data_IF_368369708978
#
_entry.id   IF_368369708978
#
_cell.length_a   1.000
_cell.length_b   1.000
_cell.length_c   1.000
_cell.angle_alpha   90.00
_cell.angle_beta   90.00
_cell.angle_gamma   90.00
#
_symmetry.space_group_name_H-M   'P 1'
#
loop_
_entity.id
_entity.type
_entity.pdbx_description
1 polymer ?
#
# COMPACT_ATOMS: atom_id res chain seq x y z
N UNK A 1 -7.50 -5.69 8.65
CA UNK A 1 -9.10 -5.51 8.11
C UNK A 1 -9.21 -4.82 6.39
N UNK A 2 -8.64 -4.09 6.27
CA UNK A 2 -8.77 -3.43 4.43
C UNK A 2 -7.32 -2.94 4.13
N UNK A 3 -6.75 -3.14 3.18
CA UNK A 3 -5.77 -2.74 2.64
C UNK A 3 -6.02 -1.72 0.91
N UNK A 4 -5.59 -1.23 1.09
CA UNK A 4 -5.54 -0.08 -0.45
C UNK A 4 -4.48 0.11 -0.70
N UNK A 5 -3.98 -0.14 -2.22
CA UNK A 5 -2.77 0.13 -3.39
C UNK A 5 -3.41 0.99 -4.22
N UNK A 6 -2.37 2.50 -3.74
CA UNK A 6 -2.43 3.54 -4.98
C UNK A 6 -1.24 3.47 -5.64
N UNK A 7 -0.90 3.10 -6.67
CA UNK A 7 -0.07 3.27 -7.77
C UNK A 7 -0.01 4.34 -8.93
N UNK A 8 1.01 5.23 -8.94
CA UNK A 8 1.38 6.01 -9.98
C UNK A 8 2.55 5.86 -10.69
N UNK A 9 2.38 6.77 -11.86
CA UNK A 9 3.56 6.13 -13.02
C UNK A 9 3.10 5.29 -13.78
N UNK A 10 4.40 4.32 -14.64
CA UNK A 10 4.28 3.44 -15.56
C UNK A 10 4.16 2.26 -14.69
N UNK A 11 3.14 1.89 -14.59
CA UNK A 11 2.31 0.16 -13.73
C UNK A 11 1.21 -0.44 -14.47
N UNK A 12 1.95 -1.90 -15.14
CA UNK A 12 0.65 -2.52 -15.50
C UNK A 12 0.09 -3.25 -14.56
N UNK A 13 -1.13 -3.14 -14.95
CA UNK A 13 -2.15 -3.75 -14.17
C UNK A 13 -1.89 -5.83 -13.36
N UNK A 14 -1.34 -6.60 -14.33
CA UNK A 14 -0.84 -7.81 -14.35
C UNK A 14 0.42 -7.89 -13.53
N UNK A 15 0.97 -7.01 -13.52
CA UNK A 15 2.47 -6.52 -12.41
C UNK A 15 1.85 -6.49 -10.94
N UNK A 16 0.78 -5.62 -11.06
CA UNK A 16 0.80 -5.71 -9.49
C UNK A 16 -0.59 -6.59 -8.98
N UNK A 17 -1.04 -7.69 -9.89
CA UNK A 17 -2.02 -8.85 -9.38
C UNK A 17 -1.03 -9.96 -8.90
N UNK A 18 0.33 -10.26 -9.66
CA UNK A 18 1.53 -10.69 -9.51
C UNK A 18 2.33 -10.42 -8.17
N UNK A 19 2.26 -9.41 -8.01
CA UNK A 19 2.84 -8.50 -6.48
C UNK A 19 1.87 -9.06 -5.24
N UNK A 20 0.21 -8.36 -5.51
CA UNK A 20 -0.58 -9.17 -4.69
C UNK A 20 -0.29 -10.82 -4.18
N UNK A 21 -0.55 -11.27 -5.30
CA UNK A 21 -0.14 -13.02 -5.31
C UNK A 21 1.28 -13.48 -4.34
N UNK A 22 2.42 -13.09 -4.49
CA UNK A 22 3.37 -13.02 -4.00
C UNK A 22 3.10 -12.35 -2.20
N UNK A 23 2.44 -11.30 -2.39
CA UNK A 23 2.28 -10.90 -0.78
C UNK A 23 1.48 -11.67 -0.01
N UNK A 24 0.27 -12.18 -0.69
CA UNK A 24 -0.98 -13.11 0.10
C UNK A 24 0.07 -13.92 0.18
N UNK A 25 0.92 -14.91 0.08
CA UNK A 25 1.94 -16.40 0.38
C UNK A 25 2.49 -16.16 1.94
N UNK A 26 2.47 -14.34 2.18
CA UNK A 26 3.76 -14.15 3.31
C UNK A 26 3.14 -14.35 4.55
N UNK A 27 3.56 -15.33 5.71
CA UNK A 27 2.94 -15.66 6.82
C UNK A 27 3.01 -14.16 7.44
N UNK A 28 3.33 -13.23 7.42
CA UNK A 28 3.64 -11.69 7.84
C UNK A 28 2.39 -10.95 7.57
N UNK A 29 1.76 -11.23 6.59
CA UNK A 29 0.40 -10.40 6.15
C UNK A 29 -1.06 -11.20 6.26
N UNK A 30 -1.72 -10.93 7.31
CA UNK A 30 -3.18 -11.98 7.59
C UNK A 30 -4.26 -10.61 7.09
N UNK A 31 -4.93 -10.93 6.50
CA UNK A 31 -6.46 -10.52 6.63
C UNK A 31 -7.29 -11.16 8.15
N UNK A 32 -8.18 -10.77 8.44
CA UNK A 32 -9.63 -10.94 9.72
C UNK A 32 -10.37 -11.98 8.30
N UNK A 33 -11.07 -13.37 8.90
CA UNK A 33 -11.88 -13.84 8.52
C UNK A 33 -12.88 -13.32 7.58
N UNK A 34 -13.56 -12.37 8.04
CA UNK A 34 -15.12 -11.36 7.35
C UNK A 34 -14.08 -11.02 6.00
N UNK A 35 -12.57 -10.64 5.63
CA UNK A 35 -12.19 -10.15 4.49
C UNK A 35 -11.45 -11.04 3.48
N UNK A 36 -12.63 -11.78 2.57
CA UNK A 36 -11.84 -12.71 1.82
C UNK A 36 -10.77 -12.23 0.65
N UNK A 37 -10.91 -10.78 0.18
CA UNK A 37 -10.50 -10.36 -0.89
C UNK A 37 -9.19 -9.28 -0.79
N UNK A 38 -9.53 -8.38 0.60
CA UNK A 38 -8.70 -8.01 1.19
C UNK A 38 -7.85 -6.68 0.60
N UNK A 39 -7.61 -6.74 -0.87
CA UNK A 39 -6.75 -5.75 -1.42
C UNK A 39 -7.78 -5.11 -2.22
N UNK A 40 -7.27 -3.64 -2.25
CA UNK A 40 -8.46 -2.53 -3.39
C UNK A 40 -7.05 -1.95 -4.20
N UNK A 41 -7.34 -1.79 -5.43
CA UNK A 41 -6.04 -1.61 -6.44
C UNK A 41 -6.79 -0.08 -7.16
N UNK A 42 -6.01 0.85 -6.46
CA UNK A 42 -6.41 2.19 -7.91
C UNK A 42 -4.82 2.32 -8.73
N UNK A 43 -5.19 3.08 -9.59
CA UNK A 43 -3.88 3.36 -10.60
C UNK A 43 -3.79 4.53 -11.11
N UNK A 44 -2.84 5.57 -10.96
CA UNK A 44 -2.97 6.52 -12.06
C UNK A 44 -1.82 6.73 -12.79
N UNK A 45 -1.94 6.56 -13.83
CA UNK A 45 -0.83 6.83 -14.68
C UNK A 45 0.14 7.91 -14.70
N UNK A 46 0.11 9.37 -14.18
CA UNK A 46 0.59 10.24 -13.85
C UNK A 46 1.70 10.03 -13.37
N UNK A 47 2.88 10.23 -13.11
CA UNK A 47 4.02 10.20 -12.57
C UNK A 47 4.13 10.80 -10.99
N UNK A 48 4.45 10.20 -10.10
CA UNK A 48 4.63 11.35 -9.05
C UNK A 48 5.32 12.49 -9.26
N UNK A 49 4.64 13.45 -8.50
CA UNK A 49 5.87 15.08 -8.63
C UNK A 49 6.67 14.95 -7.73
N UNK A 50 7.83 15.31 -7.78
CA UNK A 50 8.87 16.25 -7.03
C UNK A 50 8.73 17.43 -6.34
N UNK A 51 9.19 17.88 -5.31
CA UNK A 51 9.51 19.01 -5.20
C UNK A 51 10.63 19.44 -5.64
N UNK A 52 10.90 20.64 -6.43
CA UNK A 52 12.24 21.14 -6.66
C UNK A 52 13.19 21.85 -5.64
N UNK A 53 14.47 20.94 -5.20
CA UNK A 53 15.21 20.91 -4.49
C UNK A 53 14.91 20.42 -3.44
N UNK A 54 14.00 19.48 -3.08
CA UNK A 54 13.24 18.25 -2.35
C UNK A 54 14.38 17.31 -2.15
N UNK A 55 14.52 16.44 -1.17
CA UNK A 55 15.48 15.10 -0.81
C UNK A 55 14.60 13.82 -1.83
N UNK A 56 13.32 13.80 -2.53
CA UNK A 56 13.16 12.74 -2.77
C UNK A 56 13.78 12.55 -4.36
N UNK A 57 14.04 11.40 -5.23
CA UNK A 57 14.41 11.32 -6.74
C UNK A 57 12.82 11.08 -7.45
N UNK A 58 13.41 11.29 -8.36
CA UNK A 58 12.24 11.20 -9.02
C UNK A 58 11.62 9.51 -9.47
N UNK A 59 10.63 9.00 -9.49
CA UNK A 59 10.71 8.12 -9.74
C UNK A 59 9.65 7.69 -10.71
N UNK A 60 10.19 6.24 -11.73
CA UNK A 60 9.17 5.96 -12.85
C UNK A 60 7.25 5.38 -12.50
N UNK A 61 7.64 4.67 -11.06
CA UNK A 61 6.52 3.81 -10.34
C UNK A 61 6.45 4.36 -8.88
N UNK A 62 5.47 4.54 -8.16
CA UNK A 62 5.51 4.87 -7.09
C UNK A 62 4.00 4.07 -6.93
N UNK A 63 3.99 3.82 -4.93
CA UNK A 63 3.23 3.48 -4.26
C UNK A 63 2.89 3.92 -3.47
N UNK A 64 1.40 4.23 -2.47
CA UNK A 64 0.71 4.55 -1.47
C UNK A 64 -0.10 3.06 -0.86
N UNK A 65 0.09 2.46 0.46
CA UNK A 65 -0.45 1.54 0.98
C UNK A 65 -1.01 1.98 2.14
N UNK A 66 -2.42 1.89 2.21
CA UNK A 66 -3.32 2.50 2.98
C UNK A 66 -3.71 1.45 3.81
N UNK A 67 -3.35 1.12 5.17
CA UNK A 67 -3.50 0.14 5.54
C UNK A 67 -4.85 0.46 6.75
N UNK A 68 -5.85 -0.55 7.12
CA UNK A 68 -6.66 -0.48 8.01
C UNK A 68 -6.53 -1.92 8.87
N UNK A 69 -5.27 -2.00 9.71
CA UNK A 69 -4.72 -2.63 10.82
C UNK A 69 -5.10 -2.39 12.47
N UNK A 70 -5.48 -3.47 13.45
CA UNK A 70 -5.52 -3.56 14.65
C UNK A 70 -4.74 -3.13 14.85
N UNK A 71 -3.19 -3.03 14.62
CA UNK A 71 -1.95 -2.71 15.16
C UNK A 71 -2.31 -1.39 15.49
N UNK A 72 -2.52 -0.68 15.08
CA UNK A 72 -2.30 1.22 15.56
C UNK A 72 -3.13 1.44 16.91
N UNK A 73 -3.65 0.07 17.73
CA UNK A 73 -4.12 0.41 18.69
C UNK A 73 -2.50 0.90 19.82
N UNK A 74 -1.29 0.13 19.31
CA UNK A 74 -0.21 0.35 20.00
C UNK A 74 0.23 1.74 20.25
N UNK A 75 -0.15 2.18 19.20
CA UNK A 75 0.04 3.85 18.70
C UNK A 75 -0.45 4.33 19.93
N UNK A 76 -1.85 4.56 20.01
CA UNK A 76 -3.08 4.87 20.88
C UNK A 76 -2.50 4.65 22.22
N UNK A 77 -2.18 3.31 23.01
CA UNK A 77 -1.75 2.76 23.89
C UNK A 77 0.07 3.50 24.73
N UNK A 78 0.22 3.92 23.55
CA UNK A 78 1.35 5.05 24.09
C UNK A 78 1.22 6.16 23.94
N UNK A 79 0.30 6.90 23.38
CA UNK A 79 0.28 8.35 23.26
C UNK A 79 -0.46 8.84 24.54
N UNK A 80 -1.09 7.85 25.36
CA UNK A 80 -1.95 8.24 26.27
C UNK A 80 -1.11 8.87 27.87
N UNK A 81 -0.10 9.08 27.45
CA UNK A 81 0.98 9.97 28.91
C UNK A 81 1.40 11.11 28.93
#
# INVERSE_FOLDING_TARGET
MASYLLYHGDVVPKDISAAIAVIKTKCSFQFVDWCPTGFKVGINCQSSIVVPGGDLAKAQRAVCMMNNTTAIAEAWTTSLI
#
